data_IF_594180667864
#
_entry.id   IF_594180667864
#
_cell.length_a   1.000
_cell.length_b   1.000
_cell.length_c   1.000
_cell.angle_alpha   90.00
_cell.angle_beta   90.00
_cell.angle_gamma   90.00
#
_symmetry.space_group_name_H-M   'P 1'
#
loop_
_entity.id
_entity.type
_entity.pdbx_description
1 polymer ?
#
# COMPACT_ATOMS: atom_id res chain seq x y z
N UNK A 1 -18.08 -2.48 -8.89
CA UNK A 1 -17.14 -3.54 -9.33
C UNK A 1 -16.30 -2.86 -10.25
N UNK A 2 -17.32 -1.77 -11.47
CA UNK A 2 -16.57 -1.12 -12.32
C UNK A 2 -15.17 0.34 -11.82
N UNK A 3 -15.38 0.58 -10.40
CA UNK A 3 -14.94 1.65 -10.02
C UNK A 3 -13.89 0.46 -9.53
N UNK A 4 -13.78 -0.22 -8.91
CA UNK A 4 -13.10 -0.68 -8.53
C UNK A 4 -11.67 -1.82 -9.32
N UNK A 5 -12.41 -2.38 -10.31
CA UNK A 5 -11.59 -2.43 -11.28
C UNK A 5 -11.09 -1.42 -12.13
N UNK A 6 -11.06 -0.43 -12.28
CA UNK A 6 -10.64 1.27 -12.82
C UNK A 6 -9.43 1.48 -11.93
N UNK A 7 -9.66 1.41 -10.48
CA UNK A 7 -8.56 1.72 -9.67
C UNK A 7 -7.57 0.70 -9.93
N UNK A 8 -8.05 -0.84 -9.65
CA UNK A 8 -6.78 -1.89 -9.85
C UNK A 8 -5.72 -2.48 -11.28
N UNK A 9 -6.43 -1.92 -12.55
CA UNK A 9 -6.13 -1.62 -13.37
C UNK A 9 -4.69 -0.45 -13.65
N UNK A 10 -5.36 1.27 -13.20
CA UNK A 10 -4.39 1.99 -12.60
C UNK A 10 -3.30 2.11 -12.24
N UNK A 11 -3.51 1.04 -11.09
CA UNK A 11 -2.60 0.67 -10.11
C UNK A 11 -0.85 -0.38 -11.34
N UNK A 12 -1.81 -1.31 -11.55
CA UNK A 12 -0.97 -1.96 -12.48
C UNK A 12 0.03 -0.93 -13.81
N UNK A 13 -1.33 -0.21 -14.00
CA UNK A 13 -0.76 0.81 -15.61
C UNK A 13 0.45 2.18 -14.83
N UNK A 14 0.25 2.24 -13.90
CA UNK A 14 1.85 2.99 -13.50
C UNK A 14 3.09 2.29 -12.53
N UNK A 15 2.64 1.38 -12.57
CA UNK A 15 4.04 0.52 -12.09
C UNK A 15 4.62 0.14 -13.82
N UNK A 16 3.36 -0.19 -14.26
CA UNK A 16 4.19 -0.48 -15.81
C UNK A 16 4.47 0.33 -16.55
N UNK A 17 3.97 1.97 -16.58
CA UNK A 17 4.09 2.98 -17.13
C UNK A 17 5.81 3.56 -16.56
N UNK A 18 5.43 3.63 -15.38
CA UNK A 18 7.17 3.97 -14.87
C UNK A 18 8.72 2.30 -15.15
N UNK A 19 7.85 1.50 -15.38
CA UNK A 19 9.41 0.93 -15.56
C UNK A 19 9.59 0.81 -16.92
N UNK A 20 8.64 0.94 -17.68
CA UNK A 20 8.60 1.03 -19.41
C UNK A 20 9.22 2.33 -20.03
N UNK A 21 8.63 3.29 -19.35
CA UNK A 21 9.03 4.47 -20.05
C UNK A 21 10.21 5.53 -19.02
N UNK A 22 10.50 5.36 -18.21
CA UNK A 22 11.26 6.11 -17.44
C UNK A 22 12.68 5.80 -17.80
N UNK A 23 12.79 4.63 -17.89
CA UNK A 23 14.34 4.11 -18.60
C UNK A 23 14.49 4.93 -20.00
N UNK A 24 13.38 4.99 -20.69
CA UNK A 24 13.29 5.83 -22.22
C UNK A 24 13.46 6.85 -22.45
N UNK A 25 12.93 7.54 -21.43
CA UNK A 25 13.38 9.34 -21.49
C UNK A 25 14.37 10.19 -21.27
N UNK A 26 15.88 9.22 -20.97
CA UNK A 26 17.04 9.32 -20.04
C UNK A 26 16.96 11.00 -19.91
N UNK A 27 16.24 11.16 -19.15
CA UNK A 27 16.29 12.37 -18.88
C UNK A 27 17.14 12.49 -17.52
N UNK A 28 18.22 13.38 -17.51
CA UNK A 28 19.31 13.38 -16.53
C UNK A 28 19.31 13.72 -15.42
N UNK A 29 18.39 13.43 -14.48
CA UNK A 29 17.81 13.46 -13.16
C UNK A 29 18.15 12.10 -13.16
N UNK A 30 17.77 11.12 -13.57
CA UNK A 30 17.53 9.80 -13.74
C UNK A 30 18.65 8.86 -13.00
N UNK A 31 19.57 9.34 -13.29
CA UNK A 31 20.43 8.25 -12.58
C UNK A 31 20.82 8.43 -10.79
N UNK A 32 20.02 9.00 -10.21
CA UNK A 32 19.44 9.27 -8.95
C UNK A 32 18.73 7.98 -8.56
N UNK A 33 17.40 8.00 -9.43
CA UNK A 33 16.86 6.52 -9.82
C UNK A 33 17.14 5.31 -10.32
N UNK A 34 18.50 5.31 -10.96
CA UNK A 34 19.04 3.83 -10.98
C UNK A 34 19.63 3.32 -10.05
N UNK A 35 19.73 3.70 -8.99
CA UNK A 35 19.99 3.58 -7.57
C UNK A 35 19.59 1.72 -7.34
N UNK A 36 20.89 0.95 -7.43
CA UNK A 36 20.85 -0.38 -6.69
C UNK A 36 19.48 -1.56 -6.91
N UNK A 37 18.26 -0.95 -6.88
CA UNK A 37 17.11 -1.60 -7.03
C UNK A 37 16.78 -2.22 -8.41
N UNK A 38 16.84 -1.45 -9.41
CA UNK A 38 16.99 -1.27 -10.80
C UNK A 38 17.86 -1.90 -11.59
N UNK A 39 19.12 -1.87 -11.17
CA UNK A 39 20.54 -2.55 -11.47
C UNK A 39 19.95 -3.93 -11.22
N UNK A 40 19.80 -4.65 -10.17
CA UNK A 40 19.34 -5.70 -9.66
C UNK A 40 18.64 -6.74 -10.21
N UNK A 41 16.93 -5.53 -10.83
CA UNK A 41 15.97 -6.18 -11.12
C UNK A 41 16.63 -6.32 -12.90
N UNK A 42 17.08 -5.73 -13.58
CA UNK A 42 17.21 -5.70 -14.79
C UNK A 42 18.12 -6.48 -15.25
N UNK A 43 19.28 -7.03 -14.12
CA UNK A 43 19.92 -8.14 -14.33
C UNK A 43 19.19 -9.34 -14.79
N UNK A 44 18.27 -9.48 -13.74
CA UNK A 44 17.12 -10.49 -14.02
C UNK A 44 16.30 -10.85 -15.06
N UNK A 45 16.02 -9.32 -15.90
CA UNK A 45 14.36 -9.70 -16.79
C UNK A 45 15.19 -8.94 -18.18
N UNK A 46 15.90 -9.88 -18.69
CA UNK A 46 16.06 -9.19 -20.16
C UNK A 46 15.32 -8.04 -21.56
N UNK A 47 14.28 -7.72 -20.76
CA UNK A 47 13.00 -7.25 -21.61
C UNK A 47 12.45 -7.03 -20.73
N UNK A 48 11.62 -5.30 -20.97
CA UNK A 48 10.54 -4.54 -20.43
C UNK A 48 9.63 -5.17 -20.16
N UNK A 49 8.98 -5.72 -21.35
CA UNK A 49 8.03 -6.32 -21.52
C UNK A 49 7.84 -7.82 -20.65
N UNK A 50 8.53 -8.85 -20.39
CA UNK A 50 8.87 -9.77 -19.52
C UNK A 50 8.07 -9.33 -18.14
N UNK A 51 9.74 -8.35 -18.02
CA UNK A 51 9.30 -7.83 -16.26
C UNK A 51 7.70 -6.73 -16.45
N UNK A 52 6.90 -6.49 -16.63
CA UNK A 52 5.49 -6.04 -16.97
C UNK A 52 4.79 -7.08 -17.10
N UNK A 53 4.96 -8.33 -17.45
CA UNK A 53 3.98 -9.50 -17.57
C UNK A 53 3.96 -9.95 -16.05
N UNK A 54 5.52 -10.40 -15.73
CA UNK A 54 5.61 -10.68 -14.49
C UNK A 54 4.92 -10.24 -13.24
N UNK A 55 5.52 -8.63 -13.26
CA UNK A 55 4.60 -7.65 -12.58
C UNK A 55 2.99 -7.63 -12.67
N UNK A 56 2.60 -7.87 -13.45
CA UNK A 56 0.93 -8.13 -13.42
C UNK A 56 0.70 -9.75 -13.04
N UNK A 57 1.44 -10.83 -13.42
CA UNK A 57 0.61 -11.77 -12.66
C UNK A 57 1.11 -11.59 -11.19
N UNK A 58 2.29 -11.16 -10.52
CA UNK A 58 2.16 -11.18 -9.33
C UNK A 58 1.03 -10.44 -8.60
N UNK A 59 0.96 -9.45 -8.87
CA UNK A 59 -0.17 -8.29 -8.69
C UNK A 59 -1.71 -8.81 -8.58
N UNK A 60 -1.65 -9.54 -9.64
CA UNK A 60 -2.88 -10.34 -9.46
C UNK A 60 -2.91 -11.65 -8.90
N UNK A 61 -1.88 -11.99 -8.63
CA UNK A 61 -1.74 -13.30 -7.27
C UNK A 61 -1.94 -13.33 -6.06
N UNK A 62 -1.63 -11.57 -6.11
CA UNK A 62 -1.43 -11.10 -4.65
C UNK A 62 -3.18 -10.58 -4.47
N UNK A 63 -3.76 -10.07 -5.32
CA UNK A 63 -4.93 -9.80 -5.47
C UNK A 63 -6.00 -10.75 -5.30
N UNK A 64 -5.81 -11.48 -5.78
CA UNK A 64 -6.73 -13.00 -5.14
C UNK A 64 -6.11 -14.13 -4.18
N UNK A 65 -5.10 -13.53 -3.47
CA UNK A 65 -4.50 -14.40 -2.17
C UNK A 65 -5.51 -13.08 -1.23
N UNK A 66 -5.21 -11.70 -1.44
CA UNK A 66 -6.29 -10.77 -0.61
C UNK A 66 -7.72 -10.94 -0.70
N UNK A 67 -8.63 -11.21 -1.42
CA UNK A 67 -9.94 -11.68 -2.25
C UNK A 67 -9.88 -13.11 -0.65
N UNK A 68 -9.09 -13.91 -1.49
CA UNK A 68 -9.79 -15.41 -0.32
C UNK A 68 -9.42 -15.03 1.19
N UNK A 69 -8.39 -14.55 1.20
CA UNK A 69 -7.83 -13.95 2.91
C UNK A 69 -9.21 -12.89 3.70
N UNK A 70 -10.31 -11.53 2.79
CA UNK A 70 -11.35 -11.02 3.07
C UNK A 70 -12.66 -11.49 3.65
N UNK A 71 -12.44 -13.07 2.18
CA UNK A 71 -13.97 -13.49 1.92
C UNK A 71 -13.66 -14.59 3.64
N UNK A 72 -12.33 -15.35 4.10
CA UNK A 72 -12.77 -15.63 4.94
C UNK A 72 -12.44 -15.27 6.44
N UNK A 73 -12.16 -13.75 6.11
CA UNK A 73 -12.12 -12.96 7.57
C UNK A 73 -13.72 -12.99 7.79
N UNK A 74 -14.55 -12.52 7.29
CA UNK A 74 -16.54 -12.71 7.16
C UNK A 74 -17.05 -12.11 5.89
N UNK A 75 -16.32 -11.41 4.85
CA UNK A 75 -16.29 -10.76 4.12
C UNK A 75 -17.06 -10.97 2.98
N UNK A 76 -18.36 -10.65 2.11
CA UNK A 76 -18.95 -11.25 1.62
C UNK A 76 -18.35 -11.34 -0.31
N UNK A 77 -18.05 -12.57 -0.85
CA UNK A 77 -17.57 -12.35 -2.29
C UNK A 77 -17.15 -11.24 -3.33
N UNK A 78 -18.52 -10.75 -3.05
CA UNK A 78 -18.53 -9.18 -3.90
C UNK A 78 -17.74 -8.46 -3.28
N UNK A 79 -17.73 -8.32 -2.52
CA UNK A 79 -16.94 -7.07 -1.19
C UNK A 79 -15.43 -7.09 -1.14
N UNK A 80 -15.36 -8.87 -1.23
CA UNK A 80 -14.28 -9.29 -0.53
C UNK A 80 -13.03 -9.24 -1.85
N UNK A 81 -13.57 -9.32 -3.11
CA UNK A 81 -13.17 -9.07 -4.66
C UNK A 81 -13.07 -7.63 -4.29
N UNK A 82 -13.72 -6.69 -4.55
CA UNK A 82 -13.78 -5.16 -4.59
C UNK A 82 -12.92 -4.97 -4.11
N UNK A 83 -12.77 -4.80 -2.37
CA UNK A 83 -12.04 -4.56 -1.45
C UNK A 83 -10.54 -4.85 -2.04
N UNK A 84 -10.19 -6.04 -2.45
CA UNK A 84 -9.11 -6.80 -2.71
C UNK A 84 -8.19 -5.72 -3.80
N UNK A 85 -8.76 -5.46 -4.92
CA UNK A 85 -8.40 -4.88 -5.79
C UNK A 85 -8.38 -3.70 -5.28
N UNK A 86 -8.89 -3.09 -4.85
CA UNK A 86 -8.65 -1.40 -4.15
C UNK A 86 -7.73 -1.19 -3.16
N UNK A 87 -7.36 -2.29 -2.49
CA UNK A 87 -6.82 -2.67 -1.53
C UNK A 87 -5.16 -2.34 -2.11
N UNK A 88 -4.66 -3.13 -3.10
CA UNK A 88 -3.43 -3.69 -3.68
C UNK A 88 -3.00 -2.69 -4.53
N UNK A 89 -4.34 -2.48 -5.26
CA UNK A 89 -4.10 -0.42 -6.06
C UNK A 89 -4.22 0.46 -4.83
N UNK A 90 -3.98 0.29 -3.77
CA UNK A 90 -4.11 1.56 -2.62
C UNK A 90 -4.89 2.89 -3.42
N UNK A 91 -5.83 1.97 -3.74
CA UNK A 91 -7.08 2.90 -4.37
C UNK A 91 -8.43 3.95 -3.69
N UNK A 92 -8.45 2.80 -2.50
CA UNK A 92 -9.56 2.98 -1.40
C UNK A 92 -10.83 3.55 -1.95
N UNK A 93 -11.57 2.49 -3.04
CA UNK A 93 -12.91 2.34 -2.92
C UNK A 93 -13.69 1.44 -2.41
N UNK A 94 -14.59 1.93 -1.48
CA UNK A 94 -15.28 0.95 -0.77
C UNK A 94 -16.53 0.78 -1.27
N UNK A 95 -17.60 -0.80 -1.34
CA UNK A 95 -18.80 -0.73 -1.70
C UNK A 95 -19.93 -0.23 -0.76
N UNK A 96 -19.31 0.22 0.28
CA UNK A 96 -19.93 0.71 1.56
C UNK A 96 -19.40 2.15 1.67
N UNK A 97 -20.68 2.79 2.12
CA UNK A 97 -20.81 4.37 2.56
C UNK A 97 -20.12 4.51 3.63
N UNK A 98 -19.94 3.71 4.42
CA UNK A 98 -18.91 3.83 6.23
C UNK A 98 -17.87 3.30 5.89
N UNK A 99 -16.99 3.12 4.47
CA UNK A 99 -16.06 2.46 4.03
C UNK A 99 -15.91 1.25 4.67
N UNK A 100 -14.49 0.84 5.24
CA UNK A 100 -14.23 -0.35 6.03
C UNK A 100 -15.07 -0.22 7.27
N UNK A 101 -15.15 0.22 8.23
CA UNK A 101 -15.68 0.73 9.02
C UNK A 101 -17.22 -0.09 8.92
N UNK A 102 -17.91 -0.18 8.20
CA UNK A 102 -18.89 -0.65 7.66
C UNK A 102 -19.22 -2.17 8.35
N UNK A 103 -18.00 -2.73 8.37
CA UNK A 103 -18.19 -3.95 8.63
C UNK A 103 -17.84 -4.86 10.05
N UNK A 104 -17.59 -3.56 11.01
CA UNK A 104 -17.28 -3.74 12.42
C UNK A 104 -16.45 -5.22 12.72
N UNK A 105 -15.50 -5.42 11.90
CA UNK A 105 -14.62 -6.43 12.04
C UNK A 105 -13.13 -6.01 12.29
N UNK A 106 -12.39 -6.40 13.33
CA UNK A 106 -11.02 -6.29 13.96
C UNK A 106 -10.35 -6.92 12.28
N UNK A 107 -10.69 -8.19 12.42
CA UNK A 107 -9.66 -8.78 11.85
C UNK A 107 -9.70 -8.70 10.18
N UNK A 108 -11.25 -8.28 9.52
CA UNK A 108 -10.50 -7.21 8.02
C UNK A 108 -9.98 -6.27 8.43
N UNK A 109 -10.27 -5.61 9.51
CA UNK A 109 -9.36 -4.37 9.36
C UNK A 109 -7.79 -4.65 9.23
N UNK A 110 -7.22 -5.41 10.05
CA UNK A 110 -5.81 -6.00 10.06
C UNK A 110 -5.39 -6.68 8.57
N UNK A 111 -6.02 -7.30 7.98
CA UNK A 111 -5.75 -8.15 7.08
C UNK A 111 -5.59 -7.24 5.94
N UNK A 112 -6.74 -5.97 5.39
CA UNK A 112 -6.99 -4.59 5.37
C UNK A 112 -5.03 -3.92 5.19
N UNK A 113 -5.07 -3.58 6.55
CA UNK A 113 -3.52 -3.21 6.70
C UNK A 113 -2.44 -3.80 6.19
N UNK A 114 -2.19 -5.08 6.25
CA UNK A 114 -1.13 -5.41 5.88
C UNK A 114 -1.27 -6.05 4.20
N UNK A 115 -2.79 -5.73 3.51
CA UNK A 115 -2.39 -5.50 2.12
C UNK A 115 -2.14 -4.19 1.50
N UNK A 116 -2.27 -3.07 2.08
CA UNK A 116 -2.66 -1.59 1.93
C UNK A 116 -0.79 -1.45 1.82
N UNK A 117 -0.22 -1.59 3.24
CA UNK A 117 1.49 -1.78 3.28
C UNK A 117 2.15 -2.80 1.87
N UNK A 118 1.76 -4.02 2.15
CA UNK A 118 1.88 -5.13 0.83
C UNK A 118 2.01 -4.07 -0.80
N UNK A 119 0.76 -3.20 -0.99
CA UNK A 119 0.73 -2.51 -2.21
C UNK A 119 1.77 -1.86 -2.07
N UNK A 120 2.20 -0.70 -0.87
CA UNK A 120 3.25 0.08 -0.78
C UNK A 120 4.43 -0.29 -0.90
N UNK A 121 4.69 -1.43 -0.93
CA UNK A 121 6.37 -1.84 -1.91
C UNK A 121 6.39 -2.31 -3.33
N UNK A 122 8.04 -2.25 -3.31
CA UNK A 122 8.47 -2.46 -4.76
C UNK A 122 7.85 -3.54 -5.30
N UNK A 123 7.09 -3.81 -6.23
CA UNK A 123 6.58 -4.74 -6.98
C UNK A 123 8.22 -5.72 -7.72
N UNK A 124 8.63 -4.66 -8.22
CA UNK A 124 10.28 -5.74 -8.62
C UNK A 124 10.59 -6.65 -7.89
N UNK A 125 10.31 -6.29 -6.16
CA UNK A 125 10.81 -7.22 -5.11
C UNK A 125 10.25 -8.45 -5.12
N UNK A 126 9.33 -8.50 -4.93
CA UNK A 126 8.38 -9.83 -5.32
C UNK A 126 8.74 -10.19 -6.47
N UNK A 127 8.28 -10.01 -7.59
CA UNK A 127 9.26 -10.77 -8.61
C UNK A 127 10.28 -11.59 -8.57
N UNK A 128 11.30 -10.79 -8.09
CA UNK A 128 12.62 -11.54 -7.16
C UNK A 128 12.23 -12.26 -6.36
N UNK A 129 11.20 -12.23 -5.20
CA UNK A 129 11.01 -13.14 -4.26
C UNK A 129 10.40 -14.86 -4.81
N UNK A 130 9.41 -14.57 -6.03
CA UNK A 130 9.39 -15.42 -6.76
C UNK A 130 10.50 -16.67 -7.20
N UNK A 131 11.27 -15.63 -7.69
CA UNK A 131 12.48 -16.33 -8.46
C UNK A 131 14.14 -16.77 -6.95
N UNK A 132 13.44 -16.76 -5.93
CA UNK A 132 14.35 -17.38 -5.01
C UNK A 132 15.35 -15.96 -4.43
N UNK A 133 14.85 -14.52 -4.54
CA UNK A 133 15.51 -13.48 -4.16
C UNK A 133 15.08 -12.66 -3.16
N UNK A 134 14.38 -13.75 -1.98
CA UNK A 134 13.63 -12.84 -0.91
C UNK A 134 14.56 -12.04 0.31
N UNK A 135 15.43 -11.87 -0.04
CA UNK A 135 16.52 -11.14 0.58
C UNK A 135 16.90 -9.84 0.59
N UNK A 136 16.15 -9.40 -0.62
CA UNK A 136 16.11 -8.04 -1.38
C UNK A 136 15.19 -7.02 -1.10
N UNK A 137 14.14 -8.02 -0.41
CA UNK A 137 13.22 -6.61 -0.14
C UNK A 137 13.35 -5.71 1.26
N UNK A 138 13.64 -7.02 2.60
CA UNK A 138 14.45 -7.12 3.63
C UNK A 138 15.89 -6.00 3.82
N UNK A 139 16.31 -5.69 2.67
CA UNK A 139 17.21 -5.16 2.58
C UNK A 139 17.65 -3.72 1.98
N UNK A 140 16.72 -3.22 1.24
CA UNK A 140 16.16 -2.17 0.52
C UNK A 140 15.96 -1.37 2.23
N UNK A 141 16.78 0.17 1.61
CA UNK A 141 16.48 0.84 2.32
C UNK A 141 15.40 1.66 2.57
N UNK A 142 14.89 1.89 0.96
CA UNK A 142 13.32 2.27 1.17
C UNK A 142 12.19 1.61 2.04
N UNK A 143 11.82 0.29 1.99
CA UNK A 143 11.17 -0.46 2.27
C UNK A 143 11.93 -0.03 4.63
N UNK A 144 12.69 -0.09 4.34
CA UNK A 144 13.23 -0.17 5.66
C UNK A 144 12.38 1.35 6.31
N UNK A 145 12.95 2.46 5.36
CA UNK A 145 12.26 3.92 5.91
C UNK A 145 11.11 3.97 6.10
N UNK A 146 10.41 3.25 5.20
CA UNK A 146 8.92 3.07 5.03
C UNK A 146 8.25 2.44 6.28
N UNK A 147 8.59 1.48 6.69
CA UNK A 147 8.34 0.80 7.93
C UNK A 147 8.22 1.33 9.15
N UNK A 148 9.71 2.01 9.38
CA UNK A 148 9.81 2.66 10.23
C UNK A 148 8.64 3.96 10.66
N UNK A 149 8.91 4.82 9.39
CA UNK A 149 7.64 5.85 9.27
C UNK A 149 6.43 5.23 9.83
N UNK A 150 5.98 4.00 9.47
CA UNK A 150 4.54 3.94 9.65
C UNK A 150 4.61 3.47 10.89
N UNK A 151 5.84 2.77 11.82
CA UNK A 151 5.48 2.29 12.72
C UNK A 151 5.81 3.79 14.07
N UNK A 152 6.56 4.60 13.33
CA UNK A 152 6.61 5.78 14.20
C UNK A 152 5.39 6.92 14.12
N UNK A 153 4.83 6.80 13.19
CA UNK A 153 3.31 7.42 12.99
C UNK A 153 2.30 6.50 13.64
N UNK A 154 2.35 5.10 13.62
CA UNK A 154 1.22 4.70 14.26
C UNK A 154 1.41 4.63 15.94
N UNK A 155 2.42 5.17 16.46
CA UNK A 155 2.82 5.58 17.59
C UNK A 155 2.42 6.24 18.63
N UNK A 156 2.61 7.81 17.47
CA UNK A 156 2.50 8.84 18.32
C UNK A 156 0.75 9.60 17.98
N UNK A 157 0.16 8.63 16.95
CA UNK A 157 -1.35 8.66 17.00
C UNK A 157 -2.13 7.87 18.13
N UNK A 158 -1.19 6.66 18.37
CA UNK A 158 -2.46 5.68 19.22
C UNK A 158 -1.62 6.90 20.76
N UNK A 159 -0.50 6.79 20.67
CA UNK A 159 -0.47 7.84 22.20
C UNK A 159 -1.31 9.35 22.89
N UNK A 160 -1.81 9.67 21.59
CA UNK A 160 -2.67 10.65 21.35
C UNK A 160 -3.99 10.34 21.59
N UNK A 161 -4.18 9.24 20.89
CA UNK A 161 -5.87 8.61 21.10
C UNK A 161 -6.11 8.34 22.70
N UNK A 162 -4.79 7.74 23.21
CA UNK A 162 -4.55 7.60 24.40
C UNK A 162 -4.84 8.73 25.39
N UNK A 163 -4.44 9.50 24.91
CA UNK A 163 -4.61 11.00 25.77
C UNK A 163 -5.80 11.28 25.80
N UNK A 164 -6.60 11.17 24.88
CA UNK A 164 -8.25 11.32 24.55
C UNK A 164 -9.17 10.83 25.00
N UNK A 165 -8.38 9.64 25.88
CA UNK A 165 -9.50 8.80 26.71
C UNK A 165 -9.98 7.78 26.06
N UNK A 166 -9.07 6.79 24.87
CA UNK A 166 -9.36 5.76 24.29
C UNK A 166 -8.97 4.72 24.63
N UNK A 167 -9.38 3.50 24.75
CA UNK A 167 -8.41 2.28 25.37
C UNK A 167 -6.97 2.10 24.47
N UNK A 168 -6.25 1.23 25.05
CA UNK A 168 -5.19 1.23 24.74
C UNK A 168 -4.90 0.08 23.12
N UNK A 169 -6.19 -1.11 23.26
CA UNK A 169 -6.66 -1.78 21.87
C UNK A 169 -7.36 -0.94 20.73
N UNK A 170 -8.54 0.01 20.98
CA UNK A 170 -8.98 0.23 20.27
C UNK A 170 -7.80 2.03 19.71
N UNK A 171 -7.35 2.32 20.43
CA UNK A 171 -5.80 3.38 19.71
C UNK A 171 -5.06 2.57 18.96
N UNK A 172 -4.63 1.78 19.35
CA UNK A 172 -3.79 0.91 18.40
C UNK A 172 -4.35 0.57 17.30
N UNK A 173 -5.68 -0.17 16.84
CA UNK A 173 -6.65 -0.58 15.84
C UNK A 173 -7.07 0.55 15.33
N UNK A 174 -7.45 1.94 15.42
CA UNK A 174 -7.74 2.97 14.60
C UNK A 174 -6.59 3.50 14.46
N UNK A 175 -5.29 3.72 15.16
CA UNK A 175 -4.29 4.44 14.92
C UNK A 175 -3.70 3.81 13.87
N UNK A 176 -3.22 2.11 13.55
CA UNK A 176 -2.65 1.86 12.73
C UNK A 176 -3.32 2.12 11.46
N UNK A 177 -4.98 1.35 11.54
CA UNK A 177 -5.40 1.71 10.36
C UNK A 177 -5.64 2.74 9.33
N UNK A 178 -5.64 3.74 10.28
CA UNK A 178 -6.14 5.01 9.40
C UNK A 178 -4.56 5.84 9.21
N UNK A 179 -4.08 5.61 10.14
CA UNK A 179 -1.93 6.26 9.98
C UNK A 179 -1.79 5.16 8.63
N UNK A 180 -2.21 3.87 8.50
CA UNK A 180 -1.50 3.19 6.81
C UNK A 180 -2.48 3.92 6.09
N UNK A 181 -4.02 3.78 6.28
CA UNK A 181 -4.50 4.30 4.76
C UNK A 181 -4.09 5.48 4.54
N UNK A 182 -3.88 6.48 5.50
CA UNK A 182 -3.27 8.19 4.84
C UNK A 182 -1.94 8.03 4.09
N UNK A 183 -1.16 7.21 4.96
CA UNK A 183 0.73 7.30 4.42
C UNK A 183 0.96 6.48 3.24
N UNK A 184 -0.13 5.24 3.15
CA UNK A 184 -0.44 4.65 1.85
C UNK A 184 -0.69 5.88 0.53
N UNK A 185 -1.61 6.70 0.94
CA UNK A 185 -2.29 7.27 0.05
C UNK A 185 -3.54 6.54 -0.22
N UNK A 186 -4.29 5.29 0.31
CA UNK A 186 -4.83 4.32 0.13
C UNK A 186 -6.49 5.23 0.49
N UNK A 187 -7.03 5.74 1.13
CA UNK A 187 -7.72 6.44 1.60
C UNK A 187 -9.35 5.68 2.23
N UNK A 188 -9.02 4.48 2.90
CA UNK A 188 -9.72 4.22 3.29
C UNK A 188 -9.93 4.74 4.83
N UNK A 189 -11.29 4.01 5.37
CA UNK A 189 -11.49 4.57 6.66
C UNK A 189 -12.21 4.00 7.83
N UNK A 190 -12.04 3.39 8.78
CA UNK A 190 -12.54 2.40 9.67
C UNK A 190 -13.20 3.39 11.03
N UNK A 191 -12.45 4.70 11.50
CA UNK A 191 -13.43 5.44 12.29
C UNK A 191 -13.03 6.68 11.41
N UNK A 192 -13.99 7.68 12.25
CA UNK A 192 -14.40 9.25 11.88
C UNK A 192 -12.75 10.18 12.78
N UNK A 193 -11.67 10.29 11.90
CA UNK A 193 -10.20 10.31 12.56
C UNK A 193 -10.59 12.41 12.46
N UNK A 194 -11.41 12.79 11.80
CA UNK A 194 -11.84 14.16 11.93
C UNK A 194 -12.00 14.67 13.40
N UNK A 195 -12.38 13.69 14.16
CA UNK A 195 -12.73 13.82 15.74
C UNK A 195 -11.97 14.35 16.45
N UNK A 196 -10.63 13.04 15.80
CA UNK A 196 -9.25 13.41 16.88
C UNK A 196 -8.60 14.49 17.03
N UNK A 197 -9.01 15.83 16.60
CA UNK A 197 -8.69 16.75 17.48
C UNK A 197 -7.38 17.57 16.32
N UNK A 198 -6.84 18.83 16.44
CA UNK A 198 -6.25 19.36 15.57
C UNK A 198 -4.56 18.78 15.29
N UNK A 199 -4.52 18.40 16.34
CA UNK A 199 -2.76 17.42 16.47
C UNK A 199 -3.13 16.56 15.37
N UNK A 200 -3.97 15.38 15.34
CA UNK A 200 -4.25 14.23 14.58
C UNK A 200 -4.30 14.76 13.39
N UNK A 201 -4.82 15.38 12.95
CA UNK A 201 -5.29 16.27 11.48
C UNK A 201 -4.40 16.70 11.35
N UNK A 202 -3.45 17.70 11.92
CA UNK A 202 -2.35 17.96 11.37
C UNK A 202 -1.08 17.09 10.64
N UNK A 203 -1.11 16.40 11.67
CA UNK A 203 -0.14 15.11 11.39
C UNK A 203 -0.27 14.15 9.92
N UNK A 204 -1.69 13.86 9.93
CA UNK A 204 -1.90 13.32 8.72
C UNK A 204 -2.40 13.61 7.87
N UNK A 205 -2.36 15.40 7.69
CA UNK A 205 -2.07 15.89 6.51
C UNK A 205 -0.54 16.39 6.22
N UNK A 206 0.58 16.33 7.13
CA UNK A 206 1.63 16.29 6.42
C UNK A 206 2.28 15.17 5.90
N UNK A 207 1.68 13.53 6.64
CA UNK A 207 1.49 12.40 6.21
C UNK A 207 1.42 12.20 4.89
N UNK A 208 0.17 12.46 4.08
CA UNK A 208 -0.31 12.35 3.17
C UNK A 208 0.34 12.60 2.13
N UNK A 209 1.45 14.02 2.22
CA UNK A 209 2.20 13.86 0.93
C UNK A 209 3.26 12.90 0.49
N UNK A 210 3.58 12.43 1.45
CA UNK A 210 4.51 11.08 1.76
C UNK A 210 3.98 10.14 1.65
N UNK A 211 4.83 9.20 0.59
CA UNK A 211 4.29 8.41 -0.35
C UNK A 211 4.86 6.82 -0.05
N UNK A 212 4.61 5.73 -0.48
CA UNK A 212 5.56 4.33 -0.54
C UNK A 212 6.23 4.55 -0.91
N UNK A 213 6.96 3.17 -0.97
CA UNK A 213 8.31 2.73 -1.58
C UNK A 213 8.12 3.41 -3.82
N UNK A 214 9.70 3.32 -4.25
CA UNK A 214 9.52 3.44 -5.45
C UNK A 214 9.16 2.31 -6.21
N UNK A 215 8.24 2.31 -7.27
CA UNK A 215 7.84 0.90 -7.83
C UNK A 215 6.39 0.04 -7.52
N UNK A 216 5.93 0.79 -6.05
CA UNK A 216 4.76 0.72 -5.90
C UNK A 216 3.44 1.14 -6.46
N UNK A 217 2.10 0.70 -5.85
CA UNK A 217 1.01 1.53 -6.37
C UNK A 217 0.60 2.69 -5.55
N UNK A 218 1.38 3.40 -4.72
CA UNK A 218 1.13 4.48 -3.70
C UNK A 218 1.61 5.71 -4.37
N UNK A 219 0.78 6.73 -3.95
CA UNK A 219 0.83 7.98 -4.68
C UNK A 219 1.63 8.29 -3.45
N UNK A 220 1.90 10.39 -3.62
CA UNK A 220 3.08 11.04 -2.51
C UNK A 220 4.30 10.91 -3.44
N UNK A 221 5.08 11.90 -2.24
CA UNK A 221 6.79 11.71 -2.32
C UNK A 221 7.30 10.36 -2.29
N UNK A 222 7.93 9.47 -3.02
CA UNK A 222 8.11 8.34 -2.94
C UNK A 222 9.73 8.81 -1.78
N UNK A 223 9.50 7.07 -0.36
CA UNK A 223 10.82 7.51 0.28
C UNK A 223 11.94 7.01 -0.53
#
# INVERSE_FOLDING_TARGET
>A
IWRALLQWLGGVGIIVMAMAVLPMLSVGGMQLFRTESFERAEKVVPRATQLAGGIGLVYAALTALWAIMLNFSGMGIFDAVAHSMTTLATGGYSTRTASIGAFDSVVIEWVIIAGMIVGSLPFAHYLAMVRGGWRGLLQDPQVRWFLILIFGLVLMLCWHLMQNGLGLGDAIRQASFNGVSIITGTGYVSANFSAWGGFATTILLIVMFIGGCGGSTTCGIKV
#
